data_IF_748551362381
#
_entry.id   IF_748551362381
#
_cell.length_a   1.000
_cell.length_b   1.000
_cell.length_c   1.000
_cell.angle_alpha   90.00
_cell.angle_beta   90.00
_cell.angle_gamma   90.00
#
_symmetry.space_group_name_H-M   'P 1'
#
loop_
_entity.id
_entity.type
_entity.pdbx_description
1 polymer ?
#
# COMPACT_ATOMS: atom_id res chain seq x y z
N UNK A 1 14.20 -5.70 16.41
CA UNK A 1 13.60 -5.23 15.01
C UNK A 1 12.29 -5.90 15.34
N UNK A 2 11.07 -5.05 14.47
CA UNK A 2 9.91 -5.06 13.98
C UNK A 2 9.35 -6.64 13.53
N UNK A 3 8.63 -7.69 14.62
CA UNK A 3 7.72 -8.93 14.08
C UNK A 3 6.77 -8.10 13.26
N UNK A 4 6.03 -7.15 13.41
CA UNK A 4 4.89 -6.35 12.89
C UNK A 4 5.00 -5.09 12.46
N UNK A 5 4.18 -4.66 11.15
CA UNK A 5 4.45 -3.38 10.91
C UNK A 5 2.80 -3.59 10.55
N UNK A 6 2.55 -1.70 10.57
CA UNK A 6 0.78 -1.31 10.12
C UNK A 6 1.11 -0.51 9.28
N UNK A 7 0.39 -0.98 7.56
CA UNK A 7 0.21 -0.52 6.71
C UNK A 7 -0.63 -0.06 6.13
N UNK A 8 -0.81 0.80 5.16
CA UNK A 8 -1.87 0.80 4.12
C UNK A 8 -1.65 0.26 2.32
N UNK A 9 -2.61 0.43 1.82
CA UNK A 9 -2.30 0.15 0.79
C UNK A 9 -3.33 0.65 -0.49
N UNK A 10 -2.97 0.70 -1.53
CA UNK A 10 -4.27 0.96 -2.81
C UNK A 10 -3.90 -0.16 -3.52
N UNK A 11 -4.86 -0.84 -3.94
CA UNK A 11 -4.93 -1.88 -4.91
C UNK A 11 -5.43 -1.45 -6.41
N UNK A 12 -5.35 -1.44 -7.32
CA UNK A 12 -5.41 -1.21 -9.05
C UNK A 12 -4.73 -2.52 -9.63
N UNK A 13 -5.72 -2.38 -10.70
CA UNK A 13 -5.86 -3.94 -11.90
C UNK A 13 -4.50 -3.68 -12.66
N UNK A 14 -3.67 -2.40 -12.98
CA UNK A 14 -2.71 -2.17 -13.97
C UNK A 14 -1.67 -1.28 -13.29
N UNK A 15 -0.51 -1.59 -14.37
CA UNK A 15 0.99 -0.67 -13.87
C UNK A 15 0.34 1.27 -13.68
N UNK A 16 -0.16 1.57 -14.88
CA UNK A 16 -0.61 2.74 -15.58
C UNK A 16 -1.31 3.66 -14.31
N UNK A 17 -1.96 2.57 -13.75
CA UNK A 17 -3.04 3.13 -13.08
C UNK A 17 -1.70 3.50 -11.22
N UNK A 18 -0.77 2.60 -11.54
CA UNK A 18 -0.26 3.01 -10.17
C UNK A 18 0.81 4.42 -10.56
N UNK A 19 1.06 4.85 -11.34
CA UNK A 19 1.91 5.08 -12.12
C UNK A 19 0.94 6.70 -11.78
N UNK A 20 -0.23 6.59 -12.02
CA UNK A 20 -0.95 7.70 -12.19
C UNK A 20 -1.29 8.18 -10.26
N UNK A 21 -1.57 7.37 -9.73
CA UNK A 21 -0.75 7.34 -7.75
C UNK A 21 -0.03 8.27 -7.77
N UNK A 22 1.05 7.40 -8.10
CA UNK A 22 2.35 8.08 -7.40
C UNK A 22 2.71 9.32 -7.73
N UNK A 23 2.04 9.72 -9.25
CA UNK A 23 2.20 11.23 -9.42
C UNK A 23 1.58 12.05 -8.29
N UNK A 24 0.00 11.30 -8.64
CA UNK A 24 -1.07 12.01 -7.35
C UNK A 24 -0.02 12.59 -6.04
N UNK A 25 0.52 11.88 -5.66
CA UNK A 25 1.31 11.74 -4.07
C UNK A 25 1.95 12.59 -4.13
N UNK A 26 2.75 12.22 -5.66
CA UNK A 26 4.28 13.61 -5.57
C UNK A 26 3.56 15.04 -5.95
N UNK A 27 2.14 15.10 -5.96
CA UNK A 27 1.81 16.87 -6.04
C UNK A 27 1.39 17.10 -4.34
N UNK A 28 1.03 16.20 -3.68
CA UNK A 28 0.81 16.32 -2.42
C UNK A 28 -0.61 15.95 -2.10
N UNK A 29 -1.48 15.11 -2.96
CA UNK A 29 -2.40 14.67 -2.65
C UNK A 29 -2.31 13.69 -1.58
N UNK A 30 -3.22 12.97 -0.55
CA UNK A 30 -3.07 11.99 0.91
C UNK A 30 -3.44 10.98 0.43
N UNK A 31 -2.46 10.26 0.65
CA UNK A 31 -2.60 8.35 0.30
C UNK A 31 -3.93 8.18 0.86
N UNK A 32 -4.63 8.43 1.98
CA UNK A 32 -5.71 7.77 2.46
C UNK A 32 -7.25 8.26 1.67
N UNK A 33 -7.40 9.61 1.08
CA UNK A 33 -8.34 10.22 -0.15
C UNK A 33 -7.91 9.54 -1.27
N UNK A 34 -6.67 9.02 -1.64
CA UNK A 34 -6.75 8.35 -3.25
C UNK A 34 -7.03 6.54 -3.01
N UNK A 35 -6.72 6.09 -1.99
CA UNK A 35 -7.03 4.75 -1.31
C UNK A 35 -8.74 4.98 -1.38
N UNK A 36 -9.06 5.99 -0.88
CA UNK A 36 -10.70 5.86 -0.92
C UNK A 36 -11.37 6.02 -2.42
N UNK A 37 -10.57 7.10 -3.38
CA UNK A 37 -11.32 7.20 -4.36
C UNK A 37 -11.00 6.34 -5.45
N UNK A 38 -9.99 5.29 -5.23
CA UNK A 38 -9.23 4.60 -6.34
C UNK A 38 -9.21 2.97 -5.83
N UNK A 39 -8.90 2.59 -4.65
CA UNK A 39 -8.40 0.88 -4.26
C UNK A 39 -9.59 0.25 -4.92
N UNK A 40 -8.98 -1.36 -5.21
CA UNK A 40 -10.17 -1.91 -5.11
C UNK A 40 -10.43 -2.83 -3.90
N UNK A 41 -9.65 -2.48 -2.89
CA UNK A 41 -9.68 -3.81 -1.52
C UNK A 41 -10.84 -2.74 -0.97
N UNK A 42 -11.28 -3.12 0.02
CA UNK A 42 -12.20 -3.05 0.67
C UNK A 42 -11.40 -1.93 1.87
N UNK A 43 -10.57 -2.79 2.14
CA UNK A 43 -9.94 -1.32 3.09
C UNK A 43 -9.55 -0.07 2.65
N UNK A 44 -10.23 0.34 1.66
CA UNK A 44 -9.74 1.19 0.50
C UNK A 44 -10.88 2.54 1.37
N UNK A 45 -11.85 1.85 1.83
CA UNK A 45 -13.35 2.68 3.00
C UNK A 45 -12.12 3.26 4.38
N UNK A 46 -11.38 2.42 4.64
CA UNK A 46 -10.35 2.90 5.65
C UNK A 46 -9.10 3.92 5.46
N UNK A 47 -9.12 4.29 4.04
CA UNK A 47 -8.02 4.95 4.18
C UNK A 47 -6.77 3.82 3.26
N UNK A 48 -7.36 2.80 2.88
CA UNK A 48 -6.45 1.83 2.33
C UNK A 48 -5.53 0.96 3.88
N UNK A 49 -6.32 1.34 5.17
CA UNK A 49 -5.43 0.68 6.59
C UNK A 49 -5.71 -0.82 6.73
N UNK A 50 -4.62 -1.64 6.64
CA UNK A 50 -4.68 -2.63 6.82
C UNK A 50 -4.68 -3.08 8.33
N UNK A 51 -4.65 -2.20 9.04
CA UNK A 51 -4.14 -2.58 10.82
C UNK A 51 -2.71 -2.92 10.44
N UNK A 52 -2.46 -3.80 11.90
CA UNK A 52 -0.54 -4.65 12.09
C UNK A 52 -1.14 -5.49 11.94
N UNK A 53 -0.21 -6.23 10.89
CA UNK A 53 0.29 -7.37 11.11
C UNK A 53 1.37 -7.67 10.66
N UNK A 54 1.97 -9.32 10.95
CA UNK A 54 3.74 -9.79 11.29
C UNK A 54 3.52 -10.46 9.34
N UNK A 55 4.70 -11.36 9.99
CA UNK A 55 5.47 -12.14 9.05
C UNK A 55 4.23 -13.60 8.64
N UNK A 56 4.18 -14.00 7.13
CA UNK A 56 3.24 -15.25 7.33
C UNK A 56 1.76 -14.46 7.02
N UNK A 57 1.00 -13.34 6.92
CA UNK A 57 -0.43 -13.38 7.22
C UNK A 57 -0.72 -12.40 5.58
N UNK A 58 0.38 -11.74 5.14
CA UNK A 58 0.32 -11.41 3.71
C UNK A 58 0.68 -12.29 2.36
N UNK A 59 0.61 -12.13 1.26
CA UNK A 59 1.31 -12.64 0.20
C UNK A 59 2.71 -12.66 0.28
N UNK A 60 3.67 -13.17 -0.34
CA UNK A 60 5.42 -13.17 -0.14
C UNK A 60 5.93 -11.62 -0.68
N UNK A 61 5.33 -11.33 -2.25
CA UNK A 61 5.65 -9.96 -2.11
C UNK A 61 5.50 -8.68 -1.74
N UNK A 62 3.86 -8.85 -0.97
CA UNK A 62 3.43 -7.50 -0.12
C UNK A 62 4.13 -7.40 0.82
N UNK A 63 4.13 -8.62 1.40
CA UNK A 63 5.33 -8.86 2.95
C UNK A 63 6.51 -8.05 3.14
N UNK A 64 7.57 -8.93 1.90
CA UNK A 64 8.46 -7.95 2.12
C UNK A 64 8.63 -6.94 1.88
N UNK A 65 7.98 -6.18 0.94
CA UNK A 65 7.92 -4.74 0.35
C UNK A 65 7.79 -4.14 1.46
N UNK A 66 6.25 -4.16 2.44
CA UNK A 66 5.86 -3.68 3.70
C UNK A 66 7.23 -3.54 4.62
N UNK A 67 8.05 -5.07 4.68
CA UNK A 67 8.97 -4.95 6.13
C UNK A 67 10.17 -3.99 5.91
N UNK A 68 10.82 -3.93 3.97
CA UNK A 68 11.45 -2.67 3.55
C UNK A 68 11.18 -1.14 4.23
N UNK A 69 9.90 -1.00 4.33
CA UNK A 69 9.76 0.38 4.22
C UNK A 69 9.96 1.08 5.75
N UNK A 70 10.68 1.83 5.97
CA UNK A 70 10.60 2.42 6.95
C UNK A 70 9.68 3.48 7.44
N UNK A 71 9.18 3.83 8.37
CA UNK A 71 7.91 4.82 8.76
C UNK A 71 7.47 5.92 8.08
N UNK A 72 6.67 5.64 7.26
CA UNK A 72 6.33 6.91 6.60
C UNK A 72 6.61 7.00 5.66
N UNK A 73 7.10 5.93 4.88
CA UNK A 73 7.81 5.35 3.77
C UNK A 73 6.75 4.96 2.90
N UNK A 74 6.84 5.05 1.21
CA UNK A 74 5.72 5.01 0.48
C UNK A 74 6.64 4.27 -0.76
N UNK A 75 5.32 2.51 -0.47
CA UNK A 75 6.48 2.00 -1.76
C UNK A 75 6.60 2.17 -3.28
N UNK A 76 7.36 2.00 -3.72
CA UNK A 76 7.48 1.74 -5.58
C UNK A 76 6.07 0.90 -5.89
N UNK A 77 6.20 0.17 -6.88
CA UNK A 77 5.15 -0.49 -7.47
C UNK A 77 5.44 -2.39 -6.74
N UNK A 78 4.15 -2.56 -6.40
CA UNK A 78 4.33 -3.71 -6.29
C UNK A 78 3.31 -4.94 -6.47
N UNK A 79 3.46 -5.78 -7.32
CA UNK A 79 3.02 -7.09 -8.28
C UNK A 79 2.22 -7.85 -7.28
N UNK A 80 1.63 -8.40 -7.39
CA UNK A 80 0.91 -9.69 -6.17
C UNK A 80 -0.48 -10.23 -7.25
N UNK A 81 -0.38 -11.46 -6.75
CA UNK A 81 -1.48 -12.33 -7.54
C UNK A 81 -2.99 -11.37 -7.91
N UNK A 82 -2.96 -10.69 -6.37
CA UNK A 82 -4.54 -9.76 -6.87
C UNK A 82 -4.33 -8.66 -7.65
N UNK A 83 -3.33 -7.82 -8.27
CA UNK A 83 -2.79 -7.08 -8.70
C UNK A 83 -1.98 -6.31 -8.73
N UNK A 84 -2.18 -4.54 -8.78
CA UNK A 84 -0.70 -3.84 -8.69
C UNK A 84 -1.05 -3.07 -7.00
N UNK A 85 -0.24 -2.99 -6.25
CA UNK A 85 -0.05 -2.41 -4.85
C UNK A 85 0.47 -1.04 -4.95
N UNK A 86 0.26 -0.13 -3.69
CA UNK A 86 1.09 0.74 -3.65
C UNK A 86 1.01 0.76 -1.85
N UNK A 87 2.09 0.96 -1.32
CA UNK A 87 2.10 0.33 0.39
C UNK A 87 2.42 1.70 0.82
N UNK A 88 2.01 1.87 2.22
CA UNK A 88 2.76 3.19 3.03
C UNK A 88 2.69 2.41 4.05
N UNK A 89 3.92 2.45 4.74
CA UNK A 89 3.78 1.74 6.35
C UNK A 89 3.18 3.20 7.23
N UNK A 90 2.92 3.10 8.08
CA UNK A 90 2.16 4.16 8.91
C UNK A 90 3.35 3.96 10.26
N UNK A 91 3.22 2.62 10.84
CA UNK A 91 4.17 2.44 12.39
C UNK A 91 5.42 0.89 12.09
#
# INVERSE_FOLDING_TARGET
MPDKVHCAHILVKTEQETKTIMERLNKGEKFANLAQEISLCPSGKRGGDLGTFGRGKMVKEFEAASFALQKGQISGIVKTKYGYHIIKRLE
#
